data_IF_251833990112
#
_entry.id   IF_251833990112
#
_cell.length_a   1.000
_cell.length_b   1.000
_cell.length_c   1.000
_cell.angle_alpha   90.00
_cell.angle_beta   90.00
_cell.angle_gamma   90.00
#
_symmetry.space_group_name_H-M   'P 1'
#
loop_
_entity.id
_entity.type
_entity.pdbx_description
1 polymer ?
#
# COMPACT_ATOMS: atom_id res chain seq x y z
N UNK A 1 22.25 19.22 20.60
CA UNK A 1 22.34 17.81 20.16
C UNK A 1 20.85 17.34 18.98
N UNK A 2 21.29 17.33 17.74
CA UNK A 2 20.25 16.74 16.72
C UNK A 2 19.19 15.80 17.24
N UNK A 3 18.34 15.75 17.15
CA UNK A 3 17.58 14.00 17.06
C UNK A 3 17.43 13.51 16.11
N UNK A 4 17.44 12.41 15.77
CA UNK A 4 17.24 11.51 14.12
C UNK A 4 15.72 11.06 14.49
N UNK A 5 14.58 11.54 13.46
CA UNK A 5 14.20 10.70 13.22
C UNK A 5 13.27 9.86 12.04
N UNK A 6 13.11 8.89 12.22
CA UNK A 6 12.83 7.51 11.18
C UNK A 6 11.44 7.85 11.03
N UNK A 7 11.13 7.96 9.45
CA UNK A 7 9.89 7.75 8.67
C UNK A 7 9.73 6.49 7.79
N UNK A 8 9.71 5.77 8.20
CA UNK A 8 8.92 4.33 7.67
C UNK A 8 8.01 4.73 6.49
N UNK A 9 8.44 4.76 5.05
CA UNK A 9 7.75 4.88 4.16
C UNK A 9 6.84 3.43 3.29
N UNK A 10 5.65 3.42 3.30
CA UNK A 10 4.66 2.14 2.96
C UNK A 10 5.09 1.55 1.77
N UNK A 11 5.78 2.57 1.41
CA UNK A 11 6.23 1.89 -0.59
C UNK A 11 7.93 2.45 -0.87
N UNK A 12 8.36 1.81 -2.15
CA UNK A 12 9.47 2.86 -2.53
C UNK A 12 9.12 3.98 -2.56
N UNK A 13 10.35 4.93 -3.09
CA UNK A 13 10.15 6.38 -2.89
C UNK A 13 9.31 6.71 -4.01
N UNK A 14 8.45 7.29 -3.69
CA UNK A 14 7.69 8.17 -5.45
C UNK A 14 6.81 9.18 -4.78
N UNK A 15 6.24 9.42 -6.09
CA UNK A 15 5.53 11.03 -6.28
C UNK A 15 4.54 11.43 -4.92
N UNK A 16 3.65 10.34 -4.16
CA UNK A 16 3.14 10.42 -3.10
C UNK A 16 3.66 10.41 -1.78
N UNK A 17 4.53 10.09 -1.49
CA UNK A 17 5.98 10.33 -0.33
C UNK A 17 7.05 11.77 -0.64
N UNK A 18 6.32 12.56 -1.95
CA UNK A 18 7.32 13.96 -2.43
C UNK A 18 7.45 14.81 -0.84
N UNK A 19 6.49 15.21 -0.23
CA UNK A 19 6.70 16.31 0.93
C UNK A 19 7.32 15.51 2.03
N UNK A 20 7.61 14.19 2.22
CA UNK A 20 8.35 13.72 3.57
C UNK A 20 9.82 13.90 2.86
N UNK A 21 10.05 13.54 1.46
CA UNK A 21 11.52 13.07 0.58
C UNK A 21 11.64 14.32 0.47
N UNK A 22 10.99 15.53 0.26
CA UNK A 22 11.33 17.20 0.20
C UNK A 22 11.77 17.73 1.37
N UNK A 23 11.06 17.15 2.63
CA UNK A 23 11.85 17.85 3.76
C UNK A 23 12.72 17.06 4.33
N UNK A 24 13.29 15.86 3.62
CA UNK A 24 14.44 14.90 4.24
C UNK A 24 15.22 15.87 3.41
N UNK A 25 15.38 16.06 2.19
CA UNK A 25 16.36 16.75 0.72
C UNK A 25 16.89 18.08 1.59
N UNK A 26 15.51 18.79 2.25
CA UNK A 26 16.06 20.39 2.32
C UNK A 26 16.64 20.48 3.81
N UNK A 27 16.39 19.41 4.26
CA UNK A 27 16.78 19.59 5.93
C UNK A 27 16.08 20.04 6.49
N UNK A 28 14.62 19.94 6.30
CA UNK A 28 13.41 20.81 6.67
C UNK A 28 13.46 20.83 8.43
N UNK A 29 14.02 20.00 8.89
CA UNK A 29 13.52 19.99 10.33
C UNK A 29 14.69 19.97 11.46
N UNK A 30 15.72 20.52 10.37
CA UNK A 30 16.74 21.16 11.19
C UNK A 30 16.40 22.40 12.13
N UNK A 31 15.91 23.18 11.60
CA UNK A 31 15.51 24.32 11.88
C UNK A 31 14.33 23.63 13.33
N UNK A 32 14.41 23.04 13.48
CA UNK A 32 13.52 22.48 14.88
C UNK A 32 14.41 21.94 15.79
N UNK A 33 16.00 21.31 15.50
CA UNK A 33 16.45 20.37 16.59
C UNK A 33 16.89 19.00 15.53
N UNK A 34 15.80 18.61 14.76
CA UNK A 34 15.57 17.10 14.66
C UNK A 34 16.61 16.88 13.35
N UNK A 35 16.84 15.78 12.60
CA UNK A 35 17.04 14.92 11.55
C UNK A 35 16.21 14.14 11.05
N UNK A 36 15.65 14.79 9.60
CA UNK A 36 14.51 13.23 8.99
C UNK A 36 15.20 12.46 8.02
N UNK A 37 15.01 11.17 8.31
CA UNK A 37 15.73 10.39 7.43
C UNK A 37 14.46 8.97 6.59
N UNK A 38 14.08 8.90 5.57
CA UNK A 38 13.01 8.97 4.96
C UNK A 38 13.67 6.85 4.64
N UNK A 39 12.83 5.96 5.63
CA UNK A 39 13.10 3.96 5.46
C UNK A 39 12.31 4.10 4.21
N UNK A 40 13.03 3.49 3.06
CA UNK A 40 11.77 2.58 1.85
C UNK A 40 10.91 1.63 2.45
N UNK A 41 10.42 0.95 1.78
CA UNK A 41 9.96 -0.68 2.01
C UNK A 41 10.59 -1.55 2.41
N UNK A 42 10.11 -2.26 3.61
CA UNK A 42 11.06 -3.51 3.84
C UNK A 42 9.71 -4.40 4.27
N UNK A 43 9.67 -5.38 2.98
CA UNK A 43 8.96 -6.51 2.95
C UNK A 43 8.32 -7.51 4.04
N UNK A 44 9.67 -7.39 4.90
CA UNK A 44 10.17 -8.53 5.84
C UNK A 44 9.65 -7.82 7.30
N UNK A 45 8.92 -6.62 7.50
CA UNK A 45 8.74 -6.08 8.56
C UNK A 45 8.10 -4.47 7.78
N UNK A 46 6.64 -4.24 7.86
CA UNK A 46 5.37 -3.35 7.43
C UNK A 46 5.35 -2.54 8.56
N UNK A 47 5.12 -1.13 8.07
CA UNK A 47 4.87 0.13 8.44
C UNK A 47 4.86 0.44 10.05
N UNK A 48 4.10 -0.55 10.60
CA UNK A 48 2.92 -0.53 11.95
C UNK A 48 3.79 -1.31 12.56
N UNK A 49 4.64 -3.01 12.04
CA UNK A 49 5.37 -3.82 13.18
C UNK A 49 6.31 -2.60 13.24
N UNK A 50 7.15 -1.83 12.52
CA UNK A 50 8.31 -0.77 12.54
C UNK A 50 8.34 -0.28 13.51
N UNK A 51 6.98 0.37 14.04
CA UNK A 51 6.60 1.51 14.65
C UNK A 51 6.77 0.65 16.40
N UNK A 52 6.24 -0.31 16.49
CA UNK A 52 6.05 -1.09 17.44
C UNK A 52 7.55 -2.39 17.88
N UNK A 53 8.11 -2.45 17.04
CA UNK A 53 9.44 -2.57 17.35
C UNK A 53 10.84 -1.99 18.02
N UNK A 54 10.01 -0.18 17.68
CA UNK A 54 11.18 0.66 17.74
C UNK A 54 12.17 1.06 16.45
N UNK A 55 12.03 0.11 15.41
CA UNK A 55 12.95 0.43 14.29
C UNK A 55 12.52 1.60 13.36
N UNK A 56 11.16 2.31 13.67
CA UNK A 56 10.81 3.46 13.02
C UNK A 56 10.53 4.42 14.22
N UNK A 57 10.57 5.50 14.05
CA UNK A 57 9.71 7.03 15.06
C UNK A 57 8.21 6.82 14.16
N UNK A 58 7.88 7.06 13.27
CA UNK A 58 7.01 7.47 12.41
C UNK A 58 6.56 6.51 11.57
N UNK A 59 5.52 5.77 10.29
CA UNK A 59 5.25 5.66 9.74
C UNK A 59 4.18 6.16 8.65
N UNK A 60 4.40 5.77 7.16
CA UNK A 60 2.81 6.33 6.18
C UNK A 60 2.66 4.77 6.51
N UNK A 61 1.11 4.84 6.59
CA UNK A 61 0.52 3.69 6.21
C UNK A 61 -0.89 3.62 5.48
N UNK A 62 -1.43 2.46 5.31
CA UNK A 62 -2.74 2.80 4.79
C UNK A 62 -3.55 2.19 6.14
N UNK A 63 -4.84 2.77 5.93
CA UNK A 63 -5.96 2.52 6.89
C UNK A 63 -5.82 1.13 7.22
N UNK A 64 -5.87 -0.03 6.24
CA UNK A 64 -6.00 -1.36 6.62
C UNK A 64 -4.71 -2.14 7.67
N UNK A 65 -3.56 -1.34 7.60
CA UNK A 65 -2.46 -1.45 8.47
C UNK A 65 -2.91 -1.19 9.93
N UNK A 66 -3.60 -0.55 10.18
CA UNK A 66 -4.18 0.12 11.37
C UNK A 66 -5.14 -0.79 11.80
N UNK A 67 -6.01 -1.66 11.19
CA UNK A 67 -7.11 -2.17 11.77
C UNK A 67 -5.98 -3.73 11.65
N UNK A 68 -5.56 -4.20 10.96
CA UNK A 68 -4.45 -5.46 11.02
C UNK A 68 -3.53 -5.22 12.32
N UNK A 69 -3.57 -4.44 12.74
CA UNK A 69 -2.76 -4.24 13.97
C UNK A 69 -2.77 -5.03 14.77
N UNK A 70 -1.94 -5.92 15.37
CA UNK A 70 -1.95 -6.50 16.61
C UNK A 70 -1.77 -5.68 18.13
N UNK A 71 -1.49 -4.04 18.12
CA UNK A 71 -1.49 -3.67 19.49
C UNK A 71 -1.88 -2.04 18.88
N UNK A 72 -3.29 -1.62 18.68
CA UNK A 72 -3.58 -0.94 17.99
C UNK A 72 -3.36 -0.21 18.80
N UNK A 73 -4.11 0.12 20.45
CA UNK A 73 -3.64 0.54 21.60
C UNK A 73 -2.09 1.19 21.58
N UNK A 74 -1.17 0.71 21.08
CA UNK A 74 0.12 1.29 20.94
C UNK A 74 0.49 2.67 20.03
N UNK A 75 -0.53 2.81 19.05
CA UNK A 75 -0.34 3.33 17.71
C UNK A 75 -1.27 4.70 18.20
N UNK A 76 -0.73 6.10 17.66
CA UNK A 76 -1.03 7.53 17.88
C UNK A 76 -1.64 7.60 16.06
N UNK A 77 -2.77 7.69 15.47
CA UNK A 77 -2.73 8.39 14.52
C UNK A 77 -2.32 9.92 14.51
N UNK A 78 -1.93 10.32 13.55
CA UNK A 78 -1.36 11.81 13.49
C UNK A 78 -2.56 12.68 12.67
N UNK A 79 -2.46 11.68 11.44
CA UNK A 79 -3.23 12.79 10.23
C UNK A 79 -3.61 12.10 9.08
N UNK A 80 -4.21 12.40 8.00
CA UNK A 80 -4.18 11.84 7.18
C UNK A 80 -4.36 12.75 6.00
N UNK A 81 -3.29 12.37 4.90
CA UNK A 81 -2.97 13.48 3.55
C UNK A 81 -3.46 13.16 2.50
N UNK A 82 -4.19 12.08 2.50
CA UNK A 82 -4.85 11.46 1.38
C UNK A 82 -6.48 11.23 1.49
N UNK A 83 -7.39 12.08 1.22
CA UNK A 83 -8.71 12.26 2.08
C UNK A 83 -9.64 10.93 0.64
N UNK A 84 -9.27 10.40 -0.07
CA UNK A 84 -10.09 9.45 -0.70
C UNK A 84 -9.18 8.29 -1.17
N UNK A 85 -9.20 7.28 -0.92
CA UNK A 85 -8.56 5.40 -1.10
C UNK A 85 -7.91 5.80 -2.33
N UNK A 86 -7.03 5.66 -2.38
CA UNK A 86 -6.42 5.35 -3.92
C UNK A 86 -6.18 4.27 -4.57
N UNK A 87 -6.62 2.87 -3.46
CA UNK A 87 -6.02 1.80 -3.99
C UNK A 87 -7.30 1.46 -5.09
N UNK A 88 -7.17 0.65 -6.24
CA UNK A 88 -7.80 -0.05 -7.20
C UNK A 88 -7.77 -0.78 -7.90
N UNK A 89 -8.41 -2.00 -8.58
CA UNK A 89 -8.80 -3.01 -8.91
C UNK A 89 -8.68 -3.33 -10.68
N UNK A 90 -8.09 -3.15 -11.13
CA UNK A 90 -7.93 -2.89 -12.57
C UNK A 90 -8.44 -4.35 -13.03
N UNK A 91 -9.70 -4.30 -14.06
CA UNK A 91 -9.85 -5.89 -14.72
C UNK A 91 -10.01 -5.52 -16.25
N UNK A 92 -9.17 -6.23 -17.53
CA UNK A 92 -9.57 -5.84 -18.76
C UNK A 92 -11.20 -6.20 -18.64
N UNK A 93 -11.50 -5.18 -20.11
CA UNK A 93 -12.46 -4.91 -20.39
C UNK A 93 -13.15 -6.30 -21.30
N UNK A 94 -12.16 -6.55 -22.11
CA UNK A 94 -12.79 -8.25 -22.92
C UNK A 94 -12.15 -8.90 -22.46
N UNK A 95 -12.39 -9.54 -20.74
CA UNK A 95 -12.15 -10.82 -20.25
C UNK A 95 -13.46 -10.82 -19.18
N UNK A 96 -14.70 -10.02 -19.72
CA UNK A 96 -15.45 -10.24 -19.17
C UNK A 96 -16.34 -10.20 -17.78
N UNK A 97 -15.24 -9.43 -17.06
CA UNK A 97 -15.26 -8.63 -15.33
C UNK A 97 -16.32 -7.56 -15.49
N UNK A 98 -17.20 -7.53 -15.16
CA UNK A 98 -18.56 -6.73 -14.92
C UNK A 98 -18.70 -6.55 -13.16
N UNK A 99 -18.08 -7.04 -12.87
CA UNK A 99 -18.50 -7.43 -11.15
C UNK A 99 -17.48 -8.02 -10.38
N UNK A 100 -17.46 -8.11 -8.80
CA UNK A 100 -16.79 -8.57 -8.65
C UNK A 100 -16.80 -10.12 -8.02
N UNK A 101 -18.08 -10.63 -8.83
CA UNK A 101 -18.68 -11.91 -8.15
C UNK A 101 -17.87 -12.97 -9.65
N UNK A 102 -17.63 -12.08 -10.47
CA UNK A 102 -16.75 -12.46 -12.04
C UNK A 102 -15.25 -12.99 -11.40
N UNK A 103 -15.09 -12.55 -10.39
CA UNK A 103 -13.19 -13.17 -10.21
C UNK A 103 -13.28 -13.96 -9.49
N UNK A 104 -14.46 -15.32 -9.42
CA UNK A 104 -14.35 -16.60 -8.59
C UNK A 104 -13.82 -17.03 -9.61
N UNK A 105 -12.91 -18.11 -9.18
CA UNK A 105 -11.78 -18.96 -10.52
C UNK A 105 -10.82 -18.39 -11.02
N UNK A 106 -10.44 -16.69 -10.84
CA UNK A 106 -9.60 -15.61 -11.44
C UNK A 106 -8.36 -16.05 -10.73
N UNK A 107 -7.42 -15.38 -11.53
CA UNK A 107 -5.95 -15.26 -10.75
C UNK A 107 -5.92 -13.81 -10.66
N UNK A 108 -5.68 -13.13 -9.49
CA UNK A 108 -5.71 -11.66 -9.60
C UNK A 108 -3.95 -11.05 -8.66
N UNK A 109 -3.44 -10.06 -9.46
CA UNK A 109 -2.02 -9.81 -9.14
C UNK A 109 -2.88 -8.59 -8.20
N UNK A 110 -1.47 -8.45 -6.79
CA UNK A 110 -1.82 -8.14 -5.44
C UNK A 110 -0.62 -8.17 -5.03
N UNK A 111 -0.11 -7.11 -4.22
CA UNK A 111 0.91 -6.28 -3.66
C UNK A 111 1.73 -7.54 -2.73
N UNK A 112 3.18 -7.76 -2.59
CA UNK A 112 3.63 -8.58 -1.56
C UNK A 112 3.26 -7.95 -0.01
N UNK A 113 2.97 -8.65 0.72
CA UNK A 113 3.04 -8.20 2.25
C UNK A 113 1.66 -8.26 3.02
N UNK A 114 0.22 -8.70 1.79
CA UNK A 114 -1.24 -9.04 2.41
C UNK A 114 -1.31 -7.07 2.44
N UNK A 115 -1.53 -6.80 1.40
CA UNK A 115 -1.86 -5.22 1.18
C UNK A 115 -3.09 -5.16 0.67
N UNK A 116 -4.19 -5.82 0.51
CA UNK A 116 -4.36 -6.61 -0.19
C UNK A 116 -6.11 -6.73 0.52
N UNK A 117 -6.23 -5.64 1.48
CA UNK A 117 -7.71 -6.26 2.99
C UNK A 117 -9.27 -5.56 2.24
N UNK A 118 -8.59 -4.48 1.38
CA UNK A 118 -9.56 -4.19 0.83
C UNK A 118 -10.59 -5.11 -0.21
N UNK A 119 -9.81 -5.53 -0.87
CA UNK A 119 -10.07 -6.67 -2.14
C UNK A 119 -11.01 -7.92 -1.29
N UNK A 120 -9.93 -8.21 -0.05
CA UNK A 120 -10.71 -9.58 0.82
C UNK A 120 -12.05 -9.27 1.36
N UNK A 121 -12.16 -7.91 1.67
CA UNK A 121 -13.60 -7.57 1.99
C UNK A 121 -14.73 -7.23 0.63
N UNK A 122 -14.33 -6.84 -0.16
CA UNK A 122 -14.91 -6.70 -1.22
C UNK A 122 -15.44 -8.03 -1.92
N UNK A 123 -14.89 -9.35 -1.81
CA UNK A 123 -14.86 -10.40 -2.36
C UNK A 123 -15.70 -11.18 -1.22
N UNK A 124 -15.56 -10.66 -0.10
CA UNK A 124 -16.75 -11.44 1.26
C UNK A 124 -18.08 -10.97 1.02
N UNK A 125 -18.47 -9.71 0.66
CA UNK A 125 -18.95 -8.68 0.37
C UNK A 125 -20.13 -9.08 -0.69
N UNK A 126 -18.97 -9.74 -1.40
CA UNK A 126 -19.83 -10.31 -2.99
C UNK A 126 -20.17 -11.77 -2.43
N UNK A 127 -19.52 -12.21 -1.40
CA UNK A 127 -19.97 -13.94 -1.37
C UNK A 127 -19.57 -14.69 -2.60
N UNK A 128 -18.08 -13.74 -2.47
CA UNK A 128 -17.14 -14.88 -3.64
C UNK A 128 -16.06 -15.33 -2.07
N UNK A 129 -15.68 -16.50 -1.76
CA UNK A 129 -14.83 -17.57 -1.08
C UNK A 129 -13.16 -17.08 -1.63
N UNK A 130 -12.22 -16.86 -0.52
CA UNK A 130 -11.03 -16.28 -1.23
C UNK A 130 -10.58 -17.46 -1.45
N UNK A 131 -11.35 -19.40 -1.00
CA UNK A 131 -10.44 -20.13 -1.95
C UNK A 131 -10.76 -20.26 -2.72
N UNK A 132 -11.51 -19.51 -3.89
CA UNK A 132 -12.14 -19.47 -4.77
C UNK A 132 -11.23 -18.65 -5.82
N UNK A 133 -10.22 -17.72 -5.17
CA UNK A 133 -9.37 -16.84 -5.42
C UNK A 133 -7.59 -17.17 -6.15
N UNK A 134 -6.84 -17.44 -7.11
CA UNK A 134 -5.62 -17.58 -6.94
C UNK A 134 -5.15 -16.25 -7.28
N UNK A 135 -4.23 -15.69 -5.56
CA UNK A 135 -3.57 -14.70 -5.05
C UNK A 135 -2.46 -14.57 -5.69
N UNK A 136 -1.67 -13.78 -6.68
CA UNK A 136 -0.87 -13.80 -7.04
C UNK A 136 0.34 -12.21 -6.55
N UNK A 137 1.29 -12.84 -5.49
CA UNK A 137 1.84 -11.89 -4.84
C UNK A 137 3.00 -11.27 -6.11
N UNK A 138 3.20 -9.74 -6.77
CA UNK A 138 4.04 -9.23 -7.33
C UNK A 138 4.09 -7.97 -7.41
N UNK A 139 5.18 -7.20 -7.42
CA UNK A 139 5.61 -5.76 -7.36
C UNK A 139 5.16 -5.31 -8.62
N UNK A 140 5.11 -5.96 -9.73
CA UNK A 140 4.85 -5.39 -11.59
C UNK A 140 3.18 -5.60 -11.67
N UNK A 141 2.16 -5.59 -10.85
CA UNK A 141 0.90 -6.15 -11.17
C UNK A 141 0.49 -5.16 -12.37
N UNK A 142 1.04 -4.10 -13.09
CA UNK A 142 0.66 -3.63 -14.66
C UNK A 142 0.82 -4.75 -15.49
N UNK A 143 2.13 -4.72 -15.44
CA UNK A 143 2.88 -5.90 -16.71
C UNK A 143 2.60 -7.44 -16.71
N UNK A 144 1.57 -7.78 -15.85
CA UNK A 144 1.00 -8.98 -15.54
C UNK A 144 -0.59 -8.67 -15.75
N UNK A 145 -1.03 -7.75 -15.58
CA UNK A 145 -2.49 -7.28 -16.16
C UNK A 145 -2.63 -7.23 -17.73
N UNK A 146 -0.99 -6.71 -18.33
CA UNK A 146 -1.46 -6.57 -19.78
C UNK A 146 -1.14 -7.54 -20.59
N UNK A 147 0.28 -8.35 -19.98
CA UNK A 147 0.22 -9.93 -20.89
C UNK A 147 -0.60 -10.67 -20.60
N UNK A 148 -2.04 -10.13 -19.96
CA UNK A 148 -2.87 -11.58 -19.57
C UNK A 148 -2.75 -12.28 -18.54
N UNK A 149 -1.58 -12.26 -17.79
CA UNK A 149 -1.51 -13.49 -17.12
C UNK A 149 -2.09 -13.53 -15.80
N UNK A 150 -3.06 -12.29 -15.33
CA UNK A 150 -3.87 -12.22 -14.39
C UNK A 150 -4.87 -11.64 -15.12
N UNK A 151 -6.52 -11.88 -14.27
CA UNK A 151 -7.75 -11.42 -14.99
C UNK A 151 -7.54 -10.23 -14.41
N UNK A 152 -7.44 -9.90 -12.68
CA UNK A 152 -7.43 -8.38 -12.29
C UNK A 152 -5.90 -8.36 -11.21
N UNK A 153 -5.87 -6.73 -11.07
CA UNK A 153 -4.22 -6.25 -10.49
C UNK A 153 -4.73 -5.29 -9.72
N UNK A 154 -4.45 -5.33 -8.33
CA UNK A 154 -4.00 -4.11 -7.48
C UNK A 154 -2.98 -2.98 -8.15
N UNK A 155 -3.72 -1.65 -7.74
CA UNK A 155 -3.57 -0.13 -8.45
C UNK A 155 -2.89 0.29 -7.83
N UNK A 156 -2.35 1.86 -7.65
CA UNK A 156 -3.19 3.04 -7.26
C UNK A 156 -3.43 4.10 -8.24
N UNK A 157 -4.06 4.86 -8.36
CA UNK A 157 -4.76 5.65 -9.14
C UNK A 157 -3.96 6.85 -9.49
N UNK A 158 -2.40 7.01 -8.18
CA UNK A 158 -1.45 8.15 -8.78
C UNK A 158 -0.51 7.54 -9.49
N UNK A 159 0.12 6.15 -9.61
CA UNK A 159 0.90 5.60 -10.30
C UNK A 159 0.70 4.40 -11.43
N UNK A 160 0.04 3.17 -10.68
CA UNK A 160 0.15 2.44 -11.95
C UNK A 160 -1.24 2.45 -12.58
N UNK A 161 -2.22 3.08 -12.31
CA UNK A 161 -3.27 3.66 -12.97
C UNK A 161 -3.32 4.47 -14.50
N UNK A 162 -1.94 5.34 -13.97
CA UNK A 162 -1.96 6.57 -15.33
C UNK A 162 -1.12 5.84 -15.78
N UNK A 163 -0.70 4.83 -16.11
CA UNK A 163 0.22 4.29 -17.12
C UNK A 163 -0.86 3.28 -18.25
N UNK A 164 -1.82 3.66 -18.12
CA UNK A 164 -2.88 3.28 -19.34
C UNK A 164 -3.96 3.97 -19.85
N UNK A 165 -3.26 5.01 -19.42
CA UNK A 165 -3.96 6.65 -19.41
C UNK A 165 -3.33 7.51 -20.90
#
# INVERSE_FOLDING_TARGET
>A
MIEKIRLRLLWFPQAQFVGALLAEHRDFASRRGYLLECQPVDFSEGPVSAILSGNADLCIASPSHMLESSEPESLVFLLTFQQTGSCVYLARKDHDIDSIRCLAGKRIAVWPGSEDLELKWMLFKAGVPLSDIEFVPTVDTVEMLMDGQVSCAQMTTYNEYLKFL
#
